data_IF_176814940227
#
_entry.id   IF_176814940227
#
_cell.length_a   1.000
_cell.length_b   1.000
_cell.length_c   1.000
_cell.angle_alpha   90.00
_cell.angle_beta   90.00
_cell.angle_gamma   90.00
#
_symmetry.space_group_name_H-M   'P 1'
#
loop_
_entity.id
_entity.type
_entity.pdbx_description
1 polymer ?
#
# COMPACT_ATOMS: atom_id res chain seq x y z
N UNK A 1 -40.41 -0.83 -48.37
CA UNK A 1 -39.19 0.37 -48.40
C UNK A 1 -39.13 -0.35 -46.60
N UNK A 2 -38.32 -0.87 -46.14
CA UNK A 2 -37.84 -1.18 -44.53
C UNK A 2 -36.55 -0.58 -44.34
N UNK A 3 -36.75 0.46 -43.38
CA UNK A 3 -35.33 0.81 -42.79
C UNK A 3 -35.04 0.24 -41.68
N UNK A 4 -33.75 -0.50 -41.70
CA UNK A 4 -32.77 -1.55 -41.16
C UNK A 4 -31.87 -0.21 -39.88
N UNK A 5 -32.39 -0.32 -39.02
CA UNK A 5 -32.08 0.19 -37.51
C UNK A 5 -31.26 -0.41 -36.91
N UNK A 6 -29.59 0.14 -37.35
CA UNK A 6 -28.26 -0.21 -36.93
C UNK A 6 -28.21 0.48 -35.51
N UNK A 7 -28.32 -0.74 -34.76
CA UNK A 7 -28.51 0.02 -32.82
C UNK A 7 -26.44 0.13 -32.76
N UNK A 8 -26.08 0.68 -32.76
CA UNK A 8 -24.67 0.87 -32.64
C UNK A 8 -24.46 0.90 -31.15
N UNK A 9 -24.15 -0.35 -30.79
CA UNK A 9 -23.63 -0.59 -28.90
C UNK A 9 -22.40 0.30 -28.73
N UNK A 10 -22.65 1.51 -28.43
CA UNK A 10 -21.03 1.93 -28.20
C UNK A 10 -20.31 1.01 -26.72
N UNK A 11 -19.57 -0.17 -26.67
CA UNK A 11 -18.71 -0.37 -25.92
C UNK A 11 -18.04 0.65 -24.99
N UNK A 12 -18.51 1.06 -24.42
CA UNK A 12 -17.63 1.76 -22.96
C UNK A 12 -16.57 0.80 -22.77
N UNK A 13 -15.31 0.68 -23.17
CA UNK A 13 -14.72 0.17 -22.56
C UNK A 13 -14.24 0.59 -20.83
N UNK A 14 -14.82 0.08 -19.96
CA UNK A 14 -14.70 0.24 -18.90
C UNK A 14 -13.13 -0.08 -18.55
N UNK A 15 -12.44 0.95 -17.74
CA UNK A 15 -11.25 0.41 -17.77
C UNK A 15 -11.15 -1.12 -16.82
N UNK A 16 -10.17 -2.19 -17.10
CA UNK A 16 -9.89 -3.25 -16.39
C UNK A 16 -9.36 -2.80 -15.18
N UNK A 17 -9.75 -2.20 -13.97
CA UNK A 17 -9.48 -2.26 -12.80
C UNK A 17 -9.17 -3.91 -11.95
N UNK A 18 -7.88 -3.64 -12.45
CA UNK A 18 -7.72 -5.61 -11.38
C UNK A 18 -8.71 -5.87 -10.32
N UNK A 19 -8.76 -6.48 -10.85
CA UNK A 19 -10.46 -7.20 -9.26
C UNK A 19 -9.47 -7.29 -7.91
N UNK A 20 -9.72 -5.94 -7.10
CA UNK A 20 -9.17 -6.48 -5.77
C UNK A 20 -9.60 -8.14 -5.29
N UNK A 21 -8.37 -8.56 -3.75
CA UNK A 21 -8.68 -9.66 -3.79
C UNK A 21 -8.79 -9.36 -2.24
N UNK A 22 -8.93 -8.11 -1.86
CA UNK A 22 -9.48 -7.45 -0.23
C UNK A 22 -9.67 -6.27 -0.16
N UNK A 23 -11.05 -6.11 0.47
CA UNK A 23 -10.80 -4.30 0.68
C UNK A 23 -11.31 -4.53 2.13
N UNK A 24 -11.20 -3.06 2.84
CA UNK A 24 -11.76 -2.94 4.20
C UNK A 24 -12.04 -1.53 4.12
N UNK A 25 -13.14 -0.94 4.84
CA UNK A 25 -13.66 0.12 5.04
C UNK A 25 -13.04 1.03 7.00
N UNK A 26 -12.57 2.08 6.80
CA UNK A 26 -12.35 2.58 8.46
C UNK A 26 -13.22 2.38 8.88
N UNK A 27 -13.30 2.36 10.51
CA UNK A 27 -14.61 2.23 11.41
C UNK A 27 -15.33 3.28 11.29
N UNK A 28 -15.08 4.55 10.46
CA UNK A 28 -16.03 5.57 10.10
C UNK A 28 -16.73 5.44 9.16
N UNK A 29 -16.13 4.64 7.96
CA UNK A 29 -16.22 4.62 6.52
C UNK A 29 -16.35 5.51 5.72
N UNK A 30 -15.40 6.47 6.18
CA UNK A 30 -14.29 7.70 5.23
C UNK A 30 -13.80 7.17 4.58
N UNK A 31 -13.05 6.25 4.83
CA UNK A 31 -11.66 5.87 3.92
C UNK A 31 -12.20 4.33 3.96
N UNK A 32 -11.71 3.99 2.45
CA UNK A 32 -11.43 2.94 2.07
C UNK A 32 -10.22 2.43 1.46
N UNK A 33 -9.91 1.06 1.40
CA UNK A 33 -8.52 0.18 0.95
C UNK A 33 -8.65 -0.79 0.35
N UNK A 34 -8.05 -0.98 -0.90
CA UNK A 34 -8.16 -2.22 -2.17
C UNK A 34 -6.60 -3.39 -1.63
N UNK A 35 -6.39 -4.21 -2.17
CA UNK A 35 -5.51 -4.59 -2.51
C UNK A 35 -5.81 -5.48 -3.52
N UNK A 36 -4.60 -5.92 -4.51
CA UNK A 36 -5.15 -7.23 -5.08
C UNK A 36 -3.67 -7.68 -5.83
N UNK A 37 -3.64 -8.30 -7.16
CA UNK A 37 -2.85 -8.63 -7.87
C UNK A 37 -3.34 -8.17 -8.97
N UNK A 38 -1.98 -7.44 -9.89
CA UNK A 38 -2.38 -7.20 -11.49
C UNK A 38 -2.19 -9.18 -12.36
N UNK A 39 -2.33 -8.44 -13.33
CA UNK A 39 -2.00 -9.17 -14.56
C UNK A 39 -0.70 -9.93 -14.57
N UNK A 40 0.09 -9.51 -14.02
CA UNK A 40 1.29 -9.89 -14.25
C UNK A 40 1.73 -10.59 -12.41
N UNK A 41 1.08 -10.82 -12.02
CA UNK A 41 1.06 -10.80 -10.49
C UNK A 41 1.91 -10.08 -9.55
N UNK A 42 1.78 -8.60 -9.63
CA UNK A 42 2.28 -7.74 -8.79
C UNK A 42 1.09 -7.43 -7.82
N UNK A 43 1.38 -7.41 -6.48
CA UNK A 43 0.78 -6.70 -5.62
C UNK A 43 0.93 -4.94 -5.82
N UNK A 44 -0.33 -4.73 -5.20
CA UNK A 44 -0.66 -2.99 -5.58
C UNK A 44 -1.96 -2.85 -4.68
N UNK A 45 -2.01 -1.80 -4.04
CA UNK A 45 -2.81 -1.46 -3.34
C UNK A 45 -3.33 -0.31 -3.47
N UNK A 46 -4.49 0.39 -3.25
CA UNK A 46 -5.40 1.97 -3.55
C UNK A 46 -6.17 2.19 -2.21
N UNK A 47 -5.99 3.23 -1.87
CA UNK A 47 -7.01 4.37 -0.98
C UNK A 47 -7.64 5.04 -1.56
N UNK A 48 -9.11 5.26 -0.78
CA UNK A 48 -10.30 6.42 -1.00
C UNK A 48 -10.35 6.64 -0.18
N UNK A 49 -11.09 7.89 -0.37
CA UNK A 49 -11.63 8.76 0.45
C UNK A 49 -13.08 9.18 0.08
N UNK A 50 -13.98 9.08 0.98
CA UNK A 50 -15.72 8.97 0.42
C UNK A 50 -15.76 8.59 -1.01
N UNK A 51 -15.62 7.03 -1.07
CA UNK A 51 -15.28 6.85 -2.89
C UNK A 51 -14.34 7.36 -4.03
N UNK A 52 -13.64 8.37 -3.64
CA UNK A 52 -12.21 8.80 -4.42
C UNK A 52 -10.63 8.69 -4.04
N UNK A 53 -10.58 8.22 -5.43
CA UNK A 53 -9.01 7.66 -5.28
C UNK A 53 -8.16 9.01 -4.68
N UNK A 54 -7.37 8.79 -3.13
CA UNK A 54 -6.71 9.55 -2.86
C UNK A 54 -5.48 8.98 -2.96
N UNK A 55 -4.84 7.83 -3.42
CA UNK A 55 -3.47 7.38 -3.54
C UNK A 55 -4.29 6.08 -4.53
N UNK A 56 -3.75 6.24 -6.09
CA UNK A 56 -4.14 5.34 -7.02
C UNK A 56 -3.59 4.23 -6.46
N UNK A 57 -3.68 3.30 -7.72
CA UNK A 57 -3.12 2.09 -7.55
C UNK A 57 -1.76 1.87 -7.64
N UNK A 58 -1.07 1.39 -6.39
CA UNK A 58 0.18 1.79 -6.29
C UNK A 58 0.97 0.16 -5.47
N UNK A 59 1.92 0.26 -6.16
CA UNK A 59 2.78 -0.97 -6.21
C UNK A 59 3.20 -1.61 -4.55
N UNK A 60 3.35 -2.88 -4.65
CA UNK A 60 3.61 -3.28 -3.34
C UNK A 60 4.79 -4.58 -3.47
N UNK A 61 5.69 -5.01 -2.52
CA UNK A 61 6.85 -5.82 -3.05
C UNK A 61 8.38 -5.90 -2.42
N UNK A 62 8.44 -6.87 -2.38
CA UNK A 62 9.48 -7.28 -1.31
C UNK A 62 10.58 -8.38 -2.25
N UNK A 63 12.23 -7.73 -1.94
CA UNK A 63 13.11 -8.94 -2.32
C UNK A 63 14.27 -9.33 -2.00
N UNK A 64 14.13 -10.62 -1.67
CA UNK A 64 15.31 -10.75 -0.81
C UNK A 64 16.49 -11.63 -1.63
N UNK A 65 17.51 -11.90 -0.93
CA UNK A 65 18.67 -12.20 -1.65
C UNK A 65 18.44 -13.68 -2.49
N UNK A 66 17.86 -14.44 -1.76
CA UNK A 66 17.58 -15.67 -2.38
C UNK A 66 16.37 -16.53 -2.74
N UNK A 67 14.94 -15.28 -2.94
CA UNK A 67 13.65 -15.28 -3.16
C UNK A 67 13.58 -13.99 -2.89
N UNK A 68 11.69 -13.69 -3.87
CA UNK A 68 11.39 -12.70 -4.77
C UNK A 68 9.65 -12.78 -4.12
N UNK A 69 9.17 -11.61 -3.94
CA UNK A 69 7.52 -11.12 -3.85
C UNK A 69 7.22 -10.00 -4.78
N UNK A 70 8.03 -9.89 -6.07
CA UNK A 70 7.63 -8.82 -6.52
C UNK A 70 7.02 -8.97 -8.11
N UNK A 71 6.65 -10.59 -8.37
CA UNK A 71 5.98 -10.52 -9.75
C UNK A 71 5.33 -12.16 -9.74
N UNK A 72 4.71 -12.83 -10.96
CA UNK A 72 4.72 -13.80 -10.86
C UNK A 72 3.60 -14.65 -9.67
N UNK A 73 3.17 -13.96 -8.68
CA UNK A 73 2.72 -14.06 -7.10
C UNK A 73 1.16 -14.70 -8.04
N UNK A 74 0.94 -15.67 -6.60
CA UNK A 74 -0.18 -16.83 -6.91
C UNK A 74 -0.96 -15.91 -5.39
N UNK A 75 -2.31 -16.01 -5.96
CA UNK A 75 -3.23 -15.55 -4.26
C UNK A 75 -3.22 -16.58 -3.60
N UNK A 76 -3.28 -16.80 -2.44
CA UNK A 76 -3.34 -17.83 -1.35
C UNK A 76 -4.55 -17.97 -0.55
N UNK A 77 -4.91 -16.98 -0.05
CA UNK A 77 -6.28 -16.54 0.81
C UNK A 77 -5.97 -14.80 1.18
N UNK A 78 -7.34 -14.31 1.45
CA UNK A 78 -7.78 -13.23 2.29
C UNK A 78 -8.26 -13.15 3.56
N UNK A 79 -8.31 -12.99 4.51
CA UNK A 79 -8.91 -12.71 5.92
C UNK A 79 -10.18 -12.25 5.92
N UNK A 80 -11.00 -12.67 6.56
CA UNK A 80 -12.30 -11.93 7.09
C UNK A 80 -11.76 -10.35 7.87
N UNK A 81 -12.74 -9.55 6.88
CA UNK A 81 -12.58 -7.96 8.20
C UNK A 81 -12.64 -8.00 9.02
N UNK A 82 -11.44 -7.32 10.30
CA UNK A 82 -11.77 -7.90 11.84
C UNK A 82 -11.35 -6.40 12.42
N UNK A 83 -12.64 -5.82 13.57
CA UNK A 83 -12.47 -4.57 13.79
C UNK A 83 -11.01 -5.26 15.32
N UNK A 84 -10.07 -4.15 15.01
CA UNK A 84 -8.96 -3.98 16.01
C UNK A 84 -9.29 -2.82 17.00
N UNK A 85 -9.24 -2.96 17.85
CA UNK A 85 -9.04 -2.07 19.48
C UNK A 85 -7.81 -2.14 20.20
N UNK A 86 -7.02 -1.10 20.51
CA UNK A 86 -6.54 -1.30 22.19
C UNK A 86 -6.16 0.29 22.31
N UNK A 87 -5.68 -0.01 23.86
CA UNK A 87 -5.49 1.27 24.70
C UNK A 87 -4.45 1.43 25.30
N UNK A 88 -3.84 2.01 25.06
CA UNK A 88 -2.36 2.84 25.35
C UNK A 88 -2.09 3.89 26.49
N UNK A 89 -1.17 3.58 27.04
CA UNK A 89 -0.27 4.86 27.59
C UNK A 89 0.85 4.96 27.27
N UNK A 90 1.00 6.58 26.60
CA UNK A 90 2.42 7.66 26.68
C UNK A 90 2.69 7.82 27.39
N UNK A 91 4.59 7.56 27.54
CA UNK A 91 5.03 8.27 28.77
C UNK A 91 5.56 9.59 28.35
N UNK A 92 6.13 9.92 26.66
CA UNK A 92 6.29 10.94 25.84
C UNK A 92 5.22 11.28 24.91
N UNK A 93 5.19 12.02 24.38
CA UNK A 93 4.38 12.55 22.69
C UNK A 93 3.16 13.74 23.25
N UNK A 94 2.66 13.76 22.68
CA UNK A 94 1.07 15.17 22.42
C UNK A 94 -0.05 14.25 23.11
N UNK A 95 0.07 12.87 23.10
CA UNK A 95 -1.38 12.51 23.87
C UNK A 95 -0.71 11.13 25.25
N UNK A 96 -1.38 11.43 25.89
CA UNK A 96 -1.51 10.53 27.43
C UNK A 96 -1.62 9.30 26.92
N UNK A 97 -3.04 9.08 27.03
CA UNK A 97 -3.75 8.33 26.91
C UNK A 97 -4.46 7.90 25.71
N UNK A 98 -4.30 7.34 24.83
CA UNK A 98 -4.36 6.56 22.84
C UNK A 98 -5.53 5.30 23.30
N UNK A 99 -6.49 5.91 22.44
CA UNK A 99 -7.59 4.32 21.96
C UNK A 99 -7.24 4.73 20.59
N UNK A 100 -6.72 3.30 20.18
CA UNK A 100 -6.83 2.75 19.07
C UNK A 100 -8.14 2.00 18.44
N UNK A 101 -8.68 2.31 17.37
CA UNK A 101 -9.82 1.60 16.33
C UNK A 101 -9.20 1.58 14.95
N UNK A 102 -9.05 0.35 14.58
CA UNK A 102 -8.92 0.23 12.97
C UNK A 102 -9.67 -1.09 12.82
N UNK A 103 -9.74 -0.96 11.65
CA UNK A 103 -10.28 -2.50 10.79
C UNK A 103 -9.04 -3.28 9.74
N UNK A 104 -8.57 -4.57 10.05
CA UNK A 104 -7.89 -5.27 9.99
C UNK A 104 -8.36 -6.40 8.35
N UNK A 105 -7.15 -5.99 7.94
CA UNK A 105 -7.04 -7.31 6.49
C UNK A 105 -6.02 -8.14 6.20
N UNK A 106 -5.86 -9.16 6.59
CA UNK A 106 -4.57 -9.72 5.86
C UNK A 106 -4.62 -10.40 4.56
N UNK A 107 -3.60 -10.23 3.20
CA UNK A 107 -3.75 -10.84 1.91
C UNK A 107 -2.57 -11.47 2.36
N UNK A 108 -2.48 -13.03 2.04
CA UNK A 108 -1.20 -13.85 2.31
C UNK A 108 -1.14 -14.19 0.30
N UNK A 109 -0.21 -14.51 -0.24
CA UNK A 109 0.22 -14.58 -1.52
C UNK A 109 1.54 -15.81 -1.65
N UNK A 110 1.47 -16.16 -2.74
CA UNK A 110 2.91 -17.28 -3.00
C UNK A 110 3.69 -17.03 -4.02
N UNK A 111 4.77 -17.20 -4.14
CA UNK A 111 6.03 -16.94 -5.40
C UNK A 111 5.87 -18.33 -5.74
N UNK A 112 6.78 -18.24 -6.78
CA UNK A 112 7.22 -19.21 -7.45
C UNK A 112 8.06 -20.24 -7.31
N UNK A 113 8.70 -19.93 -6.37
CA UNK A 113 9.65 -20.92 -5.15
C UNK A 113 8.50 -21.71 -4.37
N UNK A 114 7.69 -21.23 -4.03
CA UNK A 114 6.42 -21.89 -3.02
C UNK A 114 6.44 -21.11 -1.80
N UNK A 115 7.59 -20.11 -1.44
CA UNK A 115 7.27 -19.53 -0.26
C UNK A 115 6.19 -18.39 0.13
N UNK A 116 5.52 -18.20 1.08
CA UNK A 116 4.48 -17.56 1.23
C UNK A 116 4.82 -16.47 2.04
N UNK A 117 4.09 -14.94 1.89
CA UNK A 117 4.12 -13.48 2.28
C UNK A 117 2.90 -12.94 2.62
N UNK A 118 2.36 -12.59 3.72
CA UNK A 118 1.25 -11.77 3.89
C UNK A 118 1.49 -10.60 4.38
N UNK A 119 0.35 -9.55 3.46
CA UNK A 119 0.68 -8.27 3.75
C UNK A 119 -0.63 -8.29 4.49
N UNK A 120 -0.49 -7.44 5.57
CA UNK A 120 -0.94 -7.29 7.20
C UNK A 120 -1.45 -5.75 6.86
N UNK A 121 -2.48 -5.29 6.82
CA UNK A 121 -3.50 -3.96 6.26
C UNK A 121 -4.30 -3.68 7.70
N UNK A 122 -4.17 -2.58 8.26
CA UNK A 122 -4.74 -1.91 9.10
C UNK A 122 -5.36 -0.58 8.59
N UNK A 123 -6.68 -0.11 8.84
CA UNK A 123 -7.11 1.22 8.49
C UNK A 123 -7.94 1.77 9.46
N UNK A 124 -7.17 2.70 9.77
CA UNK A 124 -8.16 3.90 10.96
C UNK A 124 -8.69 4.54 10.38
N UNK A 125 -9.35 5.68 11.00
CA UNK A 125 -10.11 6.61 10.34
C UNK A 125 -9.40 7.92 9.58
N UNK A 126 -7.95 7.75 9.78
CA UNK A 126 -6.99 8.62 9.20
C UNK A 126 -6.38 7.95 8.44
N UNK A 127 -5.81 6.97 8.46
CA UNK A 127 -4.78 6.45 7.59
C UNK A 127 -4.60 4.75 7.68
N UNK A 128 -4.05 4.78 6.43
CA UNK A 128 -3.29 3.17 5.75
C UNK A 128 -2.19 2.98 6.91
N UNK A 129 -2.18 1.87 7.30
CA UNK A 129 -0.58 0.84 7.72
C UNK A 129 -0.89 -0.02 7.04
N UNK A 130 0.23 -0.77 6.20
CA UNK A 130 0.72 -2.28 6.06
C UNK A 130 2.29 -2.93 7.16
N UNK A 131 1.88 -3.61 6.52
CA UNK A 131 3.46 -4.13 6.29
C UNK A 131 3.36 -5.81 6.08
N UNK A 132 5.08 -6.36 5.76
CA UNK A 132 5.01 -7.85 5.31
C UNK A 132 5.55 -8.55 6.24
N UNK A 133 4.80 -9.87 6.46
CA UNK A 133 4.85 -10.94 7.44
C UNK A 133 5.41 -11.96 6.67
N UNK A 134 6.66 -12.80 6.80
CA UNK A 134 6.70 -13.77 6.13
C UNK A 134 6.24 -14.94 7.78
N UNK A 135 5.36 -15.82 7.00
CA UNK A 135 5.10 -16.43 7.88
C UNK A 135 5.60 -18.09 8.49
N UNK A 136 5.81 -18.68 9.39
CA UNK A 136 6.39 -19.42 9.42
C UNK A 136 7.78 -19.07 10.76
N UNK A 137 8.21 -20.30 11.39
CA UNK A 137 9.44 -20.31 11.56
C UNK A 137 10.57 -20.66 10.66
N UNK A 138 11.73 -19.86 10.35
CA UNK A 138 12.75 -20.63 9.55
C UNK A 138 14.27 -20.29 10.29
N UNK A 139 14.93 -21.22 9.74
CA UNK A 139 16.64 -21.02 10.48
C UNK A 139 17.14 -20.04 9.26
N UNK A 140 16.70 -19.70 7.69
CA UNK A 140 16.99 -18.97 7.16
C UNK A 140 17.19 -17.68 7.40
N UNK A 141 18.43 -16.63 7.21
CA UNK A 141 18.58 -15.39 7.08
C UNK A 141 18.17 -15.07 5.43
N UNK A 142 16.86 -14.10 6.21
CA UNK A 142 16.17 -13.54 5.50
C UNK A 142 16.81 -12.22 5.11
N UNK A 143 17.39 -11.94 4.12
CA UNK A 143 18.58 -10.70 3.58
C UNK A 143 17.29 -9.92 2.61
N UNK A 144 16.89 -8.85 3.07
CA UNK A 144 16.11 -7.64 2.23
C UNK A 144 17.12 -7.18 1.57
N UNK A 145 16.88 -7.39 0.18
CA UNK A 145 17.77 -6.52 -0.65
C UNK A 145 17.01 -5.23 -1.66
N UNK A 146 15.86 -5.13 -1.37
CA UNK A 146 15.18 -4.10 -2.16
C UNK A 146 13.26 -4.25 -1.76
N UNK A 147 12.97 -2.51 -1.41
CA UNK A 147 11.75 -2.91 -1.56
C UNK A 147 10.95 -2.04 -2.69
N UNK A 148 10.05 -2.58 -3.03
CA UNK A 148 9.43 -2.08 -4.25
C UNK A 148 7.97 -1.15 -4.46
N UNK A 149 7.70 -1.22 -2.83
CA UNK A 149 6.64 0.09 -2.38
C UNK A 149 6.70 1.17 -3.02
N UNK A 150 5.66 1.66 -3.61
CA UNK A 150 5.53 2.84 -4.22
C UNK A 150 4.06 3.79 -3.92
N UNK A 151 4.09 4.81 -3.71
CA UNK A 151 3.15 5.53 -3.69
C UNK A 151 2.26 6.59 -4.84
N UNK A 152 1.79 5.98 -5.79
CA UNK A 152 1.41 6.65 -6.90
C UNK A 152 0.19 7.81 -6.44
N UNK A 153 0.18 8.98 -6.87
CA UNK A 153 -0.70 10.66 -6.15
C UNK A 153 -1.88 10.60 -7.50
N UNK A 154 -2.85 11.01 -7.41
CA UNK A 154 -3.41 12.21 -8.25
C UNK A 154 -2.71 12.80 -9.02
N UNK A 155 -2.68 12.98 -10.34
CA UNK A 155 -1.53 14.16 -11.12
C UNK A 155 -1.69 15.69 -10.63
N UNK A 156 -2.73 16.08 -10.05
CA UNK A 156 -2.57 16.99 -9.35
C UNK A 156 -2.21 17.27 -8.12
N UNK A 157 -1.60 16.50 -7.77
CA UNK A 157 -1.03 16.52 -5.89
C UNK A 157 0.11 17.31 -5.80
N UNK A 158 -0.04 18.24 -4.65
CA UNK A 158 1.24 19.13 -4.25
C UNK A 158 1.70 18.77 -3.41
N UNK A 159 2.88 18.40 -2.94
CA UNK A 159 3.41 18.36 -1.73
C UNK A 159 4.43 19.19 -1.06
N UNK A 160 4.93 18.80 0.21
CA UNK A 160 6.06 19.48 1.10
C UNK A 160 7.11 18.20 1.37
N UNK A 161 8.06 18.57 0.78
CA UNK A 161 8.86 17.33 0.57
C UNK A 161 10.47 17.79 1.51
N UNK A 162 10.87 17.12 2.28
CA UNK A 162 12.78 17.41 2.35
C UNK A 162 13.41 16.72 1.21
N UNK A 163 14.63 17.05 0.91
CA UNK A 163 15.32 16.52 -0.04
C UNK A 163 16.00 15.41 1.12
N UNK A 164 16.31 14.61 0.65
CA UNK A 164 17.57 13.79 1.02
C UNK A 164 19.09 14.31 0.77
N UNK A 165 20.06 14.58 2.13
CA UNK A 165 21.41 15.01 1.62
C UNK A 165 22.29 13.91 1.24
N UNK A 166 23.08 14.58 0.34
CA UNK A 166 24.14 13.49 -0.30
C UNK A 166 24.63 12.97 1.13
N UNK A 167 25.27 11.56 0.61
CA UNK A 167 25.77 10.93 1.48
C UNK A 167 27.52 11.49 1.76
N UNK A 168 28.06 11.56 3.01
CA UNK A 168 29.46 12.15 3.34
C UNK A 168 29.56 13.56 2.80
N UNK A 169 28.34 14.64 3.11
CA UNK A 169 28.56 16.25 2.98
C UNK A 169 28.35 16.93 4.26
N UNK A 170 28.27 17.68 4.04
CA UNK A 170 27.85 18.33 5.52
C UNK A 170 29.04 19.37 6.16
N UNK A 171 29.22 19.02 7.43
CA UNK A 171 30.02 19.42 8.26
C UNK A 171 30.55 18.06 8.88
N UNK A 172 32.15 18.28 9.12
CA UNK A 172 32.42 17.05 9.16
C UNK A 172 32.00 15.36 8.24
N UNK A 173 31.20 15.73 7.30
CA UNK A 173 30.95 14.76 6.77
C UNK A 173 29.88 14.07 7.32
N UNK A 174 28.86 14.58 7.93
CA UNK A 174 27.68 13.77 8.97
C UNK A 174 26.41 13.71 7.99
N UNK A 175 26.64 14.24 6.87
CA UNK A 175 25.04 13.80 6.16
C UNK A 175 25.10 12.93 5.61
N UNK A 176 24.18 12.17 5.23
CA UNK A 176 23.23 12.57 5.45
C UNK A 176 22.43 12.70 7.19
N UNK A 177 21.91 14.18 7.57
CA UNK A 177 21.24 14.20 9.04
C UNK A 177 19.82 14.75 8.94
N UNK A 178 19.50 14.63 8.00
CA UNK A 178 17.73 15.13 8.14
C UNK A 178 17.35 16.59 8.25
N UNK A 179 18.66 17.47 7.76
CA UNK A 179 18.00 18.41 8.43
C UNK A 179 17.94 19.74 7.13
N UNK A 180 17.66 19.32 6.07
CA UNK A 180 17.18 20.24 5.12
C UNK A 180 15.79 21.25 4.51
N UNK A 181 15.83 21.80 4.14
CA UNK A 181 14.58 23.25 3.81
C UNK A 181 13.21 21.85 3.25
N UNK A 182 12.48 22.66 3.49
CA UNK A 182 11.44 21.99 2.86
C UNK A 182 11.04 22.73 1.78
N UNK A 183 11.20 21.88 0.60
CA UNK A 183 10.40 22.45 -0.70
C UNK A 183 8.64 22.54 -0.51
N UNK A 184 8.20 23.10 -1.06
CA UNK A 184 6.86 23.80 -0.72
C UNK A 184 5.89 23.51 -2.12
N UNK A 185 5.11 23.52 -2.30
CA UNK A 185 4.32 23.38 -3.11
C UNK A 185 4.67 23.13 -4.31
N UNK A 186 5.25 21.42 -4.86
CA UNK A 186 5.69 20.91 -5.07
C UNK A 186 5.38 19.46 -6.14
N UNK A 187 5.17 19.44 -6.98
CA UNK A 187 4.41 18.18 -7.97
C UNK A 187 5.27 16.78 -7.26
N UNK A 188 4.34 15.91 -7.28
CA UNK A 188 4.75 14.54 -6.82
C UNK A 188 4.95 13.44 -8.05
#
# INVERSE_FOLDING_TARGET
MLKSLVCCCLLFSLPLHGAWLGQLDSPDGQLGARIGLDGEGRLWFQVLRLGEAVIEPSPLGVSLHNTGFERDLAFESVSAVEPVTDAYRMWVGKQKQVEYRANRLDLAVRNTAGHSLVVALRLSNDGLAWRYEFPGESEDTRVVVAERSGVHFPAETRAWLQPKAEAQSGWMNTNPSYEEDYLQDIPV
#
